data_IF_388018641008
#
_entry.id   IF_388018641008
#
_cell.length_a   1.000
_cell.length_b   1.000
_cell.length_c   1.000
_cell.angle_alpha   90.00
_cell.angle_beta   90.00
_cell.angle_gamma   90.00
#
_symmetry.space_group_name_H-M   'P 1'
#
loop_
_entity.id
_entity.type
_entity.pdbx_description
1 polymer ?
#
# COMPACT_ATOMS: atom_id res chain seq x y z
N UNK A 1 19.37 17.85 -0.29
CA UNK A 1 19.27 16.02 0.27
C UNK A 1 18.42 15.85 0.12
N UNK A 2 17.99 14.79 -0.54
CA UNK A 2 16.33 13.76 -0.59
C UNK A 2 15.71 13.73 0.75
N UNK A 3 14.73 14.43 0.47
CA UNK A 3 13.74 14.36 1.88
C UNK A 3 13.84 12.92 2.20
N UNK A 4 14.40 12.86 3.51
CA UNK A 4 14.79 11.83 4.43
C UNK A 4 13.53 10.78 4.53
N UNK A 5 12.99 9.76 3.52
CA UNK A 5 11.96 8.84 3.99
C UNK A 5 12.67 8.12 5.52
N UNK A 6 10.97 8.04 6.12
CA UNK A 6 11.29 7.48 7.71
C UNK A 6 11.38 6.17 7.13
N UNK A 7 12.28 5.52 7.76
CA UNK A 7 12.27 4.21 7.95
C UNK A 7 11.65 3.10 8.82
N UNK A 8 10.60 2.07 7.72
CA UNK A 8 10.06 1.71 8.60
C UNK A 8 10.59 0.32 8.76
N UNK A 9 10.66 -0.53 10.33
CA UNK A 9 11.05 -1.58 10.90
C UNK A 9 9.93 -2.83 10.33
N UNK A 10 10.58 -3.72 9.39
CA UNK A 10 9.78 -5.42 9.20
C UNK A 10 9.70 -5.77 10.06
N UNK A 11 8.68 -6.51 10.57
CA UNK A 11 8.30 -7.54 11.60
C UNK A 11 8.08 -8.72 10.74
N UNK A 12 9.04 -9.72 11.03
CA UNK A 12 9.32 -10.67 10.22
C UNK A 12 9.11 -10.94 8.85
N UNK A 13 9.92 -9.45 8.35
CA UNK A 13 10.12 -9.15 6.70
C UNK A 13 8.81 -8.74 6.15
N UNK A 14 7.72 -7.74 7.32
CA UNK A 14 6.53 -7.47 6.70
C UNK A 14 6.39 -6.53 7.58
N UNK A 15 5.57 -5.49 6.24
CA UNK A 15 5.88 -3.76 7.40
C UNK A 15 4.20 -3.40 7.28
N UNK A 16 3.67 -3.33 8.52
CA UNK A 16 1.95 -2.72 8.37
C UNK A 16 1.29 -1.56 8.98
N UNK A 17 1.07 -0.97 7.65
CA UNK A 17 1.06 0.90 7.77
C UNK A 17 -0.80 0.41 7.53
N UNK A 18 -1.00 2.01 8.29
CA UNK A 18 -2.55 2.85 8.64
C UNK A 18 -1.91 3.89 7.66
N UNK A 19 -2.79 4.58 6.50
CA UNK A 19 -3.04 6.08 6.89
C UNK A 19 -3.50 6.94 7.91
N UNK A 20 -2.97 8.17 8.03
CA UNK A 20 -3.18 8.86 9.16
C UNK A 20 -5.08 9.04 9.61
N UNK A 21 -5.55 8.37 8.64
CA UNK A 21 -7.42 8.63 8.49
C UNK A 21 -7.76 7.20 8.41
N UNK A 22 -6.85 6.30 8.99
CA UNK A 22 -7.45 4.56 9.11
C UNK A 22 -8.38 3.90 7.83
N UNK A 23 -8.44 4.93 6.91
CA UNK A 23 -9.18 4.27 6.15
C UNK A 23 -8.89 3.53 5.08
N UNK A 24 -7.42 3.89 4.62
CA UNK A 24 -6.60 2.27 4.02
C UNK A 24 -5.47 2.26 5.08
N UNK A 25 -5.54 0.43 4.73
CA UNK A 25 -4.04 -0.40 5.59
C UNK A 25 -3.17 -0.86 4.41
N UNK A 26 -2.19 -0.96 4.96
CA UNK A 26 -1.48 -1.82 3.93
C UNK A 26 -0.21 -2.85 4.15
N UNK A 27 -0.23 -3.65 3.26
CA UNK A 27 0.70 -4.88 4.32
C UNK A 27 1.99 -4.66 2.81
N UNK A 28 3.32 -4.59 3.17
CA UNK A 28 4.69 -4.60 2.32
C UNK A 28 5.41 -5.52 2.88
N UNK A 29 6.05 -6.55 1.93
CA UNK A 29 6.95 -6.81 1.87
C UNK A 29 8.08 -7.10 0.43
N UNK A 30 9.52 -7.64 0.63
CA UNK A 30 10.10 -7.29 -0.41
C UNK A 30 9.60 -7.59 -1.51
N UNK A 31 8.54 -8.65 -2.10
CA UNK A 31 7.97 -9.01 -3.13
C UNK A 31 6.67 -8.31 -3.53
N UNK A 32 5.75 -7.72 -2.90
CA UNK A 32 4.74 -6.98 -2.95
C UNK A 32 4.13 -5.75 -2.30
N UNK A 33 3.30 -5.43 -2.32
CA UNK A 33 2.52 -4.85 -1.23
C UNK A 33 0.95 -4.92 -1.81
N UNK A 34 0.32 -5.13 -0.30
CA UNK A 34 -1.34 -5.37 -0.37
C UNK A 34 -1.82 -4.34 0.63
N UNK A 35 -2.78 -3.50 -0.16
CA UNK A 35 -3.57 -2.33 0.53
C UNK A 35 -5.09 -3.35 0.56
N UNK A 36 -5.48 -2.73 1.50
CA UNK A 36 -6.82 -2.47 1.76
C UNK A 36 -7.70 -1.41 2.22
N UNK A 37 -8.80 -0.88 1.51
CA UNK A 37 -9.55 0.33 1.79
C UNK A 37 -11.00 -0.01 1.55
N UNK A 38 -11.63 0.77 2.07
CA UNK A 38 -13.30 0.77 1.07
C UNK A 38 -12.93 1.77 -0.29
N UNK A 39 -13.02 0.72 -0.94
CA UNK A 39 -12.88 1.65 -2.83
C UNK A 39 -14.01 2.31 -3.36
N UNK A 40 -14.05 3.22 -3.48
CA UNK A 40 -15.17 3.71 -4.12
C UNK A 40 -15.99 3.18 -5.27
N UNK A 41 -14.55 3.35 -6.05
CA UNK A 41 -14.73 2.52 -7.73
C UNK A 41 -14.12 1.10 -7.75
N UNK A 42 -14.05 0.40 -6.51
CA UNK A 42 -13.30 -1.13 -6.67
C UNK A 42 -14.27 -2.06 -7.85
N UNK A 43 -13.57 -2.54 -8.66
CA UNK A 43 -13.83 -3.81 -9.51
C UNK A 43 -14.84 -5.29 -8.50
N UNK A 44 -15.78 -5.83 -8.70
CA UNK A 44 -16.13 -6.68 -8.30
C UNK A 44 -15.81 -8.31 -9.07
N UNK A 45 -14.60 -8.60 -7.92
CA UNK A 45 -14.25 -9.93 -7.71
C UNK A 45 -15.25 -11.14 -6.82
N UNK A 46 -15.46 -11.99 -7.78
CA UNK A 46 -16.30 -13.34 -7.35
C UNK A 46 -18.31 -12.81 -7.41
N UNK A 47 -18.61 -10.94 -7.48
CA UNK A 47 -19.98 -10.81 -7.02
C UNK A 47 -19.15 -9.87 -6.28
N UNK A 48 -18.15 -9.77 -5.35
CA UNK A 48 -18.48 -8.98 -4.08
C UNK A 48 -17.49 -7.86 -4.59
N UNK A 49 -17.89 -6.36 -3.97
CA UNK A 49 -16.66 -5.02 -4.24
C UNK A 49 -15.22 -5.82 -3.55
N UNK A 50 -14.24 -5.35 -4.77
CA UNK A 50 -12.92 -5.67 -3.97
C UNK A 50 -12.55 -4.67 -2.86
N UNK A 51 -11.80 -5.00 -1.81
CA UNK A 51 -11.47 -3.92 -0.66
C UNK A 51 -9.89 -4.36 -0.51
N UNK A 52 -9.83 -5.45 -1.53
CA UNK A 52 -7.76 -5.62 -1.71
C UNK A 52 -7.45 -5.14 -2.65
N UNK A 53 -6.02 -5.01 -2.88
CA UNK A 53 -5.24 -4.74 -3.71
C UNK A 53 -3.68 -5.40 -3.52
N UNK A 54 -3.25 -5.89 -4.31
CA UNK A 54 -1.89 -6.48 -4.70
C UNK A 54 -1.22 -5.72 -5.69
N UNK A 55 -0.29 -5.28 -5.60
CA UNK A 55 0.67 -5.21 -6.71
C UNK A 55 2.20 -5.80 -6.39
N UNK A 56 2.56 -6.59 -7.17
CA UNK A 56 4.39 -7.20 -7.19
C UNK A 56 5.39 -6.15 -7.63
N UNK A 57 6.27 -6.06 -7.23
CA UNK A 57 7.43 -5.24 -7.39
C UNK A 57 7.58 -5.47 -8.66
N UNK A 58 7.18 -6.07 -9.99
CA UNK A 58 7.25 -5.99 -11.15
C UNK A 58 6.22 -5.23 -11.97
N UNK A 59 5.16 -4.44 -10.95
CA UNK A 59 4.39 -3.82 -11.14
C UNK A 59 2.57 -4.22 -11.35
N UNK A 60 2.28 -5.61 -11.25
CA UNK A 60 1.82 -6.66 -11.72
C UNK A 60 0.35 -6.25 -10.34
N UNK A 61 -0.65 -5.71 -10.97
CA UNK A 61 -1.76 -5.55 -10.27
C UNK A 61 -2.65 -6.35 -10.19
N UNK A 62 -3.51 -7.10 -8.67
CA UNK A 62 -4.28 -7.66 -8.72
C UNK A 62 -5.34 -7.40 -7.60
N UNK A 63 -6.61 -7.65 -7.72
CA UNK A 63 -7.65 -7.40 -6.59
C UNK A 63 -8.27 -8.61 -6.17
N UNK A 64 -9.08 -8.44 -4.78
CA UNK A 64 -8.75 -9.22 -3.93
C UNK A 64 -10.28 -8.52 -3.29
N UNK A 65 -11.02 -9.36 -2.71
CA UNK A 65 -12.09 -9.06 -1.61
C UNK A 65 -11.72 -8.50 -0.21
N UNK A 66 -10.53 -8.10 0.16
CA UNK A 66 -9.81 -7.85 1.31
C UNK A 66 -9.92 -8.10 2.38
N UNK A 67 -8.87 -9.42 2.83
CA UNK A 67 -8.74 -9.71 4.18
C UNK A 67 -7.29 -9.95 4.73
N UNK A 68 -6.83 -8.12 4.94
CA UNK A 68 -5.66 -8.25 5.98
C UNK A 68 -5.75 -8.53 7.45
N UNK A 69 -7.42 -8.90 7.61
CA UNK A 69 -7.24 -9.37 9.24
C UNK A 69 -6.86 -8.08 10.22
N UNK A 70 -7.10 -8.62 11.53
CA UNK A 70 -6.35 -8.32 12.57
C UNK A 70 -4.91 -7.88 12.26
N UNK A 71 -4.36 -6.99 11.85
CA UNK A 71 -2.72 -6.62 11.46
C UNK A 71 -2.20 -5.14 12.59
N UNK A 72 -1.02 -5.67 13.31
CA UNK A 72 -0.52 -4.71 14.16
C UNK A 72 -0.11 -3.06 13.28
N UNK A 73 -0.81 -2.67 12.31
CA UNK A 73 -0.56 -1.42 11.77
C UNK A 73 0.14 -0.50 12.65
N UNK A 74 1.20 0.15 12.15
CA UNK A 74 1.80 1.28 12.35
C UNK A 74 1.54 2.74 11.42
N UNK A 75 0.55 3.25 12.08
CA UNK A 75 -0.37 4.42 11.82
C UNK A 75 1.06 5.76 11.22
N UNK A 76 0.44 5.98 10.04
CA UNK A 76 2.06 7.06 9.35
C UNK A 76 1.12 8.01 9.10
N UNK A 77 1.96 9.30 8.92
CA UNK A 77 1.53 10.69 8.51
C UNK A 77 1.93 11.25 7.03
N UNK A 78 1.48 12.70 6.56
CA UNK A 78 1.66 12.56 5.32
C UNK A 78 3.17 12.84 5.13
N UNK A 79 3.87 11.84 4.71
CA UNK A 79 5.58 12.29 4.00
C UNK A 79 5.99 10.94 4.04
N UNK A 80 7.04 11.19 3.67
CA UNK A 80 7.48 9.62 3.03
C UNK A 80 8.42 8.74 3.65
N UNK A 81 8.26 7.33 3.34
CA UNK A 81 8.41 6.35 4.23
C UNK A 81 9.26 5.84 3.25
N UNK A 82 10.04 4.69 3.70
CA UNK A 82 10.49 3.30 3.13
C UNK A 82 10.77 2.10 4.12
N UNK A 83 10.64 1.22 3.54
CA UNK A 83 10.28 -0.01 4.14
C UNK A 83 10.25 -1.10 2.93
N UNK A 84 11.57 -1.93 3.49
CA UNK A 84 11.34 -3.82 2.63
C UNK A 84 11.62 -3.44 1.22
N UNK A 85 12.56 -2.26 0.53
CA UNK A 85 12.92 -2.09 -0.80
C UNK A 85 11.67 -0.91 -1.26
N UNK A 86 10.89 -0.65 -0.87
CA UNK A 86 10.12 0.28 -1.22
C UNK A 86 9.57 1.67 -0.49
N UNK A 87 9.56 2.19 -1.33
CA UNK A 87 9.50 4.20 -0.99
C UNK A 87 7.28 4.19 -0.88
N UNK A 88 7.28 5.02 -0.11
CA UNK A 88 5.70 5.07 0.50
C UNK A 88 5.96 6.31 0.85
N UNK A 89 4.68 7.47 -0.69
CA UNK A 89 4.53 8.47 -0.51
C UNK A 89 3.39 8.65 0.35
N UNK A 90 3.03 9.12 1.30
CA UNK A 90 1.59 8.92 2.09
C UNK A 90 1.01 10.82 2.11
N UNK A 91 0.28 10.96 1.36
CA UNK A 91 -0.92 12.15 0.56
C UNK A 91 -1.65 12.21 1.85
N UNK A 92 -2.47 13.10 1.34
CA UNK A 92 -4.34 13.38 1.62
C UNK A 92 -5.00 12.64 0.81
N UNK A 93 -4.50 12.48 -0.22
CA UNK A 93 -5.01 12.23 -1.70
C UNK A 93 -4.94 10.98 -1.94
N UNK A 94 -3.87 9.96 -1.28
CA UNK A 94 -3.51 8.58 -1.61
C UNK A 94 -2.29 8.24 -1.01
N UNK A 95 -1.91 7.27 -1.17
CA UNK A 95 -0.60 6.69 -1.05
C UNK A 95 0.45 5.83 -1.84
N UNK A 96 1.49 6.43 -2.35
CA UNK A 96 1.88 5.95 -3.58
C UNK A 96 3.27 4.96 -3.31
N UNK A 97 3.47 3.99 -3.90
CA UNK A 97 4.14 2.92 -3.13
C UNK A 97 4.96 2.73 -4.60
N UNK A 98 6.27 2.83 -4.52
CA UNK A 98 7.65 2.83 -5.64
C UNK A 98 8.43 1.84 -5.12
N UNK A 99 8.60 0.28 -5.69
CA UNK A 99 9.81 -0.31 -5.53
C UNK A 99 11.29 -0.01 -6.21
N UNK A 100 11.71 0.54 -5.10
CA UNK A 100 13.33 0.98 -5.28
C UNK A 100 14.68 0.64 -6.19
N UNK A 101 14.18 -0.77 -6.52
CA UNK A 101 14.67 -1.68 -7.35
C UNK A 101 13.96 -1.53 -8.74
N UNK A 102 13.26 -1.73 -9.14
CA UNK A 102 12.46 -1.57 -10.50
C UNK A 102 11.86 -0.39 -10.90
N UNK A 103 11.82 0.03 -9.92
CA UNK A 103 10.65 2.07 -9.92
C UNK A 103 9.04 1.41 -10.52
N UNK A 104 8.63 0.35 -10.23
CA UNK A 104 6.91 -0.20 -10.34
C UNK A 104 6.83 0.32 -9.19
N UNK A 105 5.47 0.03 -9.55
CA UNK A 105 4.46 0.26 -7.76
C UNK A 105 2.78 0.88 -8.14
N UNK A 106 2.57 1.42 -7.44
CA UNK A 106 1.13 1.39 -7.02
C UNK A 106 0.87 2.59 -6.64
N UNK A 107 -0.63 3.62 -7.08
CA UNK A 107 -0.96 4.61 -5.92
C UNK A 107 -1.99 4.02 -5.63
N UNK A 108 -2.86 3.73 -4.40
CA UNK A 108 -3.42 3.62 -3.83
C UNK A 108 -4.70 5.03 -3.09
N UNK A 109 -5.71 4.81 -3.39
CA UNK A 109 -6.62 5.63 -2.63
C UNK A 109 -8.06 5.08 -2.57
N UNK A 110 -8.78 5.90 -1.79
CA UNK A 110 -10.03 5.52 -1.57
C UNK A 110 -10.62 5.87 -2.81
N UNK A 111 -10.88 6.89 -3.49
CA UNK A 111 -11.19 6.79 -4.85
C UNK A 111 -10.61 5.69 -6.11
N UNK A 112 -9.87 5.14 -5.97
CA UNK A 112 -9.40 3.82 -6.98
C UNK A 112 -7.91 3.60 -6.94
N UNK A 113 -7.33 2.84 -7.53
CA UNK A 113 -5.87 1.89 -7.68
C UNK A 113 -5.46 2.39 -8.86
N UNK A 114 -4.11 2.45 -9.27
CA UNK A 114 -3.40 2.51 -10.39
C UNK A 114 -1.74 2.29 -10.30
N UNK A 115 -1.37 0.82 -10.72
CA UNK A 115 -0.22 0.72 -10.87
C UNK A 115 0.63 1.37 -12.00
N UNK A 116 1.87 1.13 -12.10
CA UNK A 116 2.98 1.71 -13.18
C UNK A 116 4.56 0.94 -13.04
#
# INVERSE_FOLDING_TARGET
MPPTAQALAPQNGYVFIATKSGQTRCQLNAAAVDCESDFANAPQVNGETARGVRVTADGKLSWGLGNLGAIPTVTIDYQTYSAVGWTILAGAEGTRFTNAGTGHGMFVSTAGVKAF
#
